data_IF_452649646428
#
_entry.id   IF_452649646428
#
_cell.length_a   1.000
_cell.length_b   1.000
_cell.length_c   1.000
_cell.angle_alpha   90.00
_cell.angle_beta   90.00
_cell.angle_gamma   90.00
#
_symmetry.space_group_name_H-M   'P 1'
#
loop_
_entity.id
_entity.type
_entity.pdbx_description
1 polymer ?
#
# COMPACT_ATOMS: atom_id res chain seq x y z
N UNK A 1 17.16 -1.21 -17.21
CA UNK A 1 16.05 -0.69 -16.75
C UNK A 1 15.93 -0.06 -15.66
N UNK A 2 16.08 1.24 -15.62
CA UNK A 2 15.74 2.14 -13.96
C UNK A 2 14.23 2.15 -13.64
N UNK A 3 14.32 0.97 -12.75
CA UNK A 3 12.70 0.79 -11.89
C UNK A 3 12.28 2.63 -11.40
N UNK A 4 11.29 3.05 -12.32
CA UNK A 4 10.50 4.09 -11.43
C UNK A 4 10.03 4.21 -9.56
N UNK A 5 10.68 5.32 -9.67
CA UNK A 5 10.27 5.14 -8.28
C UNK A 5 9.25 6.11 -7.64
N UNK A 6 8.03 5.62 -7.15
CA UNK A 6 6.49 6.18 -6.38
C UNK A 6 7.22 6.70 -4.85
N UNK A 7 7.06 8.05 -4.69
CA UNK A 7 7.43 9.10 -3.22
C UNK A 7 5.38 8.60 -2.77
N UNK A 8 5.46 7.83 -1.61
CA UNK A 8 4.54 7.18 -0.62
C UNK A 8 4.61 7.86 0.94
N UNK A 9 3.95 8.54 1.15
CA UNK A 9 3.95 8.74 2.87
C UNK A 9 4.17 7.54 3.86
N UNK A 10 5.36 7.46 4.31
CA UNK A 10 5.71 6.79 5.50
C UNK A 10 4.87 5.99 6.05
N UNK A 11 3.85 6.70 6.63
CA UNK A 11 3.08 6.50 7.64
C UNK A 11 2.04 5.46 6.61
N UNK A 12 1.03 5.83 5.61
CA UNK A 12 0.55 5.00 4.91
C UNK A 12 1.38 3.57 4.33
N UNK A 13 2.48 3.79 3.93
CA UNK A 13 3.31 2.41 4.22
C UNK A 13 3.53 1.65 5.16
N UNK A 14 3.58 2.42 6.56
CA UNK A 14 2.97 1.64 7.67
C UNK A 14 2.32 1.30 8.07
N UNK A 15 1.01 1.66 7.56
CA UNK A 15 -0.87 0.86 7.47
C UNK A 15 -0.53 -0.30 6.69
N UNK A 16 -0.22 -0.28 5.51
CA UNK A 16 -0.02 -1.18 4.73
C UNK A 16 0.42 -2.54 4.88
N UNK A 17 1.57 -2.11 5.38
CA UNK A 17 2.53 -3.24 6.03
C UNK A 17 1.92 -3.79 7.04
N UNK A 18 1.40 -3.34 8.36
CA UNK A 18 0.61 -4.03 9.14
C UNK A 18 -0.89 -4.67 8.92
N UNK A 19 -1.36 -3.98 7.80
CA UNK A 19 -2.52 -4.96 7.34
C UNK A 19 -2.40 -5.86 6.55
N UNK A 20 -0.93 -6.27 5.77
CA UNK A 20 -0.49 -7.36 4.94
C UNK A 20 0.06 -8.30 6.04
N UNK A 21 0.66 -8.09 7.09
CA UNK A 21 1.08 -8.85 7.85
C UNK A 21 0.11 -9.81 8.79
N UNK A 22 -0.88 -9.47 9.13
CA UNK A 22 -2.15 -9.65 9.39
C UNK A 22 -2.91 -10.81 8.14
N UNK A 23 -2.42 -10.63 7.43
CA UNK A 23 -3.19 -11.43 5.97
C UNK A 23 -2.22 -13.08 6.21
N UNK A 24 -3.03 -14.04 5.50
CA UNK A 24 -2.99 -15.24 5.43
C UNK A 24 -2.13 -15.57 4.12
N UNK A 25 -2.26 -14.73 3.28
CA UNK A 25 -1.80 -15.73 2.07
C UNK A 25 -0.36 -15.34 1.95
N UNK A 26 0.59 -16.10 0.83
CA UNK A 26 1.83 -15.97 0.80
C UNK A 26 1.86 -14.43 -0.06
N UNK A 27 1.38 -14.02 -0.67
CA UNK A 27 1.79 -12.78 -1.83
C UNK A 27 1.88 -11.71 -0.63
N UNK A 28 0.68 -11.88 0.23
CA UNK A 28 0.14 -10.76 0.92
C UNK A 28 1.35 -10.37 2.09
N UNK A 29 2.18 -11.65 2.94
CA UNK A 29 3.51 -11.68 3.40
C UNK A 29 4.94 -11.52 2.49
N UNK A 30 5.07 -12.08 1.36
CA UNK A 30 5.79 -11.55 0.14
C UNK A 30 5.97 -9.70 -0.03
N UNK A 31 4.48 -9.30 0.09
CA UNK A 31 4.34 -7.83 -0.33
C UNK A 31 4.88 -6.98 0.72
N UNK A 32 4.54 -7.73 2.06
CA UNK A 32 4.96 -7.14 3.38
C UNK A 32 6.42 -6.81 3.63
N UNK A 33 6.83 -7.89 3.30
CA UNK A 33 8.31 -8.35 3.46
C UNK A 33 9.33 -7.15 2.69
N UNK A 34 8.43 -7.69 1.53
CA UNK A 34 9.40 -6.36 0.44
C UNK A 34 9.06 -4.76 1.00
N UNK A 35 8.04 -4.73 1.73
CA UNK A 35 7.81 -3.28 1.61
C UNK A 35 8.61 -2.64 3.12
N UNK A 36 8.48 -3.59 4.22
CA UNK A 36 9.36 -3.37 5.55
C UNK A 36 10.29 -2.53 5.53
N UNK A 37 11.95 -2.42 4.78
CA UNK A 37 12.76 -1.60 4.73
C UNK A 37 11.90 -0.10 4.58
N UNK A 38 10.65 0.10 3.76
CA UNK A 38 10.04 1.52 3.51
C UNK A 38 9.10 2.41 4.49
N UNK A 39 9.28 1.20 5.70
CA UNK A 39 8.55 1.75 7.10
C UNK A 39 9.33 2.30 7.86
N UNK A 40 10.58 2.30 8.04
CA UNK A 40 11.30 2.33 9.15
C UNK A 40 11.51 3.74 9.58
N UNK A 41 10.98 4.61 8.40
CA UNK A 41 11.09 6.17 8.31
C UNK A 41 9.99 7.06 8.41
N UNK A 42 9.34 7.35 9.75
CA UNK A 42 8.22 8.07 9.60
C UNK A 42 8.22 9.74 9.76
N UNK A 43 7.27 9.80 9.08
CA UNK A 43 7.29 11.50 8.98
C UNK A 43 7.58 11.43 7.19
N UNK A 44 7.85 11.06 6.61
CA UNK A 44 8.51 11.17 5.12
C UNK A 44 7.99 10.54 4.27
N UNK A 45 8.12 11.09 3.02
CA UNK A 45 7.93 10.30 2.05
C UNK A 45 8.73 9.53 1.06
N UNK A 46 8.75 8.19 1.37
CA UNK A 46 10.12 7.43 1.10
C UNK A 46 9.62 7.11 -0.45
N UNK A 47 11.31 7.22 -1.18
CA UNK A 47 10.74 6.89 -2.50
C UNK A 47 10.93 5.17 -2.15
N UNK A 48 10.02 4.49 -3.10
CA UNK A 48 9.63 2.89 -3.18
C UNK A 48 9.49 2.64 -4.74
N UNK A 49 10.05 1.73 -5.04
CA UNK A 49 9.83 1.28 -6.40
C UNK A 49 8.85 0.79 -7.02
N UNK A 50 8.21 1.39 -7.98
CA UNK A 50 7.03 1.44 -8.70
C UNK A 50 6.73 -0.35 -8.69
N UNK A 51 7.50 -1.27 -9.05
CA UNK A 51 7.10 -2.75 -9.31
C UNK A 51 7.20 -3.15 -7.72
N UNK A 52 7.51 -2.82 -6.72
CA UNK A 52 7.16 -3.05 -5.21
C UNK A 52 5.63 -2.76 -4.65
N UNK A 53 5.36 -1.01 -4.75
CA UNK A 53 4.11 -0.65 -5.15
C UNK A 53 2.98 -1.15 -5.66
N UNK A 54 3.39 -1.92 -7.34
CA UNK A 54 2.04 -2.64 -7.80
C UNK A 54 1.98 -4.35 -7.31
N UNK A 55 3.28 -4.85 -6.88
CA UNK A 55 3.01 -6.11 -6.02
C UNK A 55 2.24 -6.10 -5.01
N UNK A 56 2.57 -5.34 -4.16
CA UNK A 56 1.75 -4.56 -2.67
C UNK A 56 0.33 -4.52 -3.08
N UNK A 57 -0.41 -3.80 -4.32
CA UNK A 57 -1.42 -3.33 -4.86
C UNK A 57 -2.23 -4.27 -5.06
N UNK A 58 -1.41 -5.77 -5.98
CA UNK A 58 -1.94 -6.71 -6.36
C UNK A 58 -2.42 -7.32 -4.80
N UNK A 59 -1.05 -7.90 -4.01
CA UNK A 59 -1.71 -8.41 -3.05
C UNK A 59 -2.80 -7.54 -1.69
N UNK A 60 -2.98 -7.28 -1.84
CA UNK A 60 -4.04 -5.90 -1.03
C UNK A 60 -6.00 -6.29 -1.68
N UNK A 61 -5.32 -5.78 -3.02
CA UNK A 61 -6.62 -6.78 -3.81
C UNK A 61 -7.12 -8.31 -3.95
N UNK A 62 -5.84 -8.94 -3.90
CA UNK A 62 -6.24 -10.95 -3.81
C UNK A 62 -6.75 -10.57 -2.13
N UNK A 63 -6.12 -10.32 -1.40
CA UNK A 63 -6.69 -10.12 0.20
C UNK A 63 -8.45 -9.45 0.41
N UNK A 64 -8.66 -8.61 -0.43
CA UNK A 64 -9.99 -8.13 -0.36
C UNK A 64 -10.77 -8.96 -1.20
N UNK A 65 -10.85 -9.70 -1.95
CA UNK A 65 -11.38 -10.99 -2.98
C UNK A 65 -12.16 -11.97 -2.07
N UNK A 66 -10.94 -12.20 -0.59
CA UNK A 66 -11.43 -13.06 0.11
C UNK A 66 -11.48 -12.84 1.56
N UNK A 67 -11.84 -11.70 1.69
CA UNK A 67 -11.90 -10.93 2.73
C UNK A 67 -14.06 -11.24 2.98
N UNK A 68 -14.49 -11.44 3.68
CA UNK A 68 -16.00 -11.81 4.14
C UNK A 68 -16.12 -10.39 5.13
N UNK A 69 -15.54 -9.81 6.23
CA UNK A 69 -15.43 -8.43 7.14
C UNK A 69 -15.33 -7.44 5.87
N UNK A 70 -16.58 -7.02 6.43
CA UNK A 70 -16.95 -5.43 5.58
C UNK A 70 -16.13 -4.58 6.01
N UNK A 71 -15.34 -4.25 7.27
CA UNK A 71 -14.46 -2.90 7.69
C UNK A 71 -12.94 -3.72 6.84
N UNK A 72 -12.94 -4.47 6.90
CA UNK A 72 -11.59 -5.24 6.93
C UNK A 72 -11.45 -4.66 5.37
N UNK A 73 -12.22 -4.83 4.60
CA UNK A 73 -12.31 -4.97 2.87
C UNK A 73 -12.42 -3.31 2.39
N UNK A 74 -13.05 -2.60 3.43
CA UNK A 74 -13.05 -1.54 3.42
C UNK A 74 -11.73 -1.11 3.62
N UNK A 75 -11.06 -0.94 4.13
CA UNK A 75 -9.68 -0.88 4.71
C UNK A 75 -8.72 -1.07 3.40
N UNK A 76 -8.78 -2.18 2.87
CA UNK A 76 -7.57 -2.96 2.01
C UNK A 76 -8.03 -2.27 0.62
N UNK A 77 -9.25 -1.74 0.38
CA UNK A 77 -9.75 -1.25 -0.73
C UNK A 77 -9.07 0.41 -0.64
N UNK A 78 -9.33 0.96 0.38
CA UNK A 78 -8.95 2.28 0.44
C UNK A 78 -7.28 2.40 0.64
N UNK A 79 -6.16 1.30 1.19
CA UNK A 79 -5.00 0.89 0.81
C UNK A 79 -4.50 0.85 -0.54
N UNK A 80 -5.17 -0.24 -1.57
CA UNK A 80 -5.04 -0.06 -2.53
C UNK A 80 -4.95 0.69 -3.51
N UNK A 81 -6.40 1.37 -3.36
CA UNK A 81 -6.86 2.59 -4.11
C UNK A 81 -5.50 3.83 -4.15
N UNK A 82 -5.16 3.93 -2.50
CA UNK A 82 -4.13 5.18 -2.23
C UNK A 82 -2.84 4.72 -3.03
N UNK A 83 -2.29 3.10 -3.08
CA UNK A 83 -0.79 2.69 -3.59
C UNK A 83 -1.42 2.95 -5.28
N UNK A 84 -2.59 3.22 -5.80
CA UNK A 84 -3.10 3.39 -7.35
C UNK A 84 -2.74 4.42 -7.60
N UNK A 85 -3.62 5.77 -6.66
CA UNK A 85 -3.06 6.75 -7.02
C UNK A 85 -1.67 7.29 -6.54
N UNK A 86 -1.22 6.92 -6.19
CA UNK A 86 0.63 7.17 -6.01
C UNK A 86 1.12 6.89 -6.87
N UNK A 87 0.88 6.01 -7.12
CA UNK A 87 1.72 5.12 -8.91
C UNK A 87 1.26 5.95 -10.12
N UNK A 88 -0.02 6.70 -10.10
CA UNK A 88 -0.09 6.65 -11.24
C UNK A 88 0.21 8.62 -10.96
N UNK A 89 0.70 9.09 -10.23
CA UNK A 89 1.32 10.41 -9.99
C UNK A 89 -0.33 11.45 -9.46
N UNK A 90 -1.12 10.68 -9.20
CA UNK A 90 -2.42 11.74 -8.45
C UNK A 90 -2.24 11.91 -7.11
N UNK A 91 -1.27 12.82 -6.74
CA UNK A 91 -0.82 13.20 -5.63
C UNK A 91 -1.73 14.73 -5.45
N UNK A 92 -2.71 14.82 -5.41
CA UNK A 92 -3.71 15.61 -5.17
C UNK A 92 -4.22 15.77 -4.16
N UNK A 93 -4.17 15.87 -3.13
CA UNK A 93 -4.85 16.15 -1.66
C UNK A 93 -6.39 15.97 -2.36
N UNK A 94 -7.36 15.33 -1.48
CA UNK A 94 -8.41 15.47 -1.49
C UNK A 94 -8.97 16.58 -0.34
N UNK A 95 -9.67 17.81 -0.59
CA UNK A 95 -10.23 18.61 -0.08
C UNK A 95 -10.60 17.65 1.54
N UNK A 96 -10.45 18.21 2.50
CA UNK A 96 -11.76 17.65 3.58
C UNK A 96 -12.62 18.40 3.19
N UNK A 97 -13.84 17.71 2.61
CA UNK A 97 -14.91 18.53 2.86
C UNK A 97 -15.58 19.67 4.29
N UNK A 98 -15.50 20.85 4.41
CA UNK A 98 -15.61 21.81 4.92
C UNK A 98 -17.09 21.94 6.07
#
# INVERSE_FOLDING_TARGET
MTDSIVKVPSEWLALVFLSLRRCTSREARAAASELQPFTEKPGQRVPVPRATVMRTELALRGELEWSEDPERRARLSEQADHLTRARLGGNRPVPAAG
#
